data_IF_755769843556
#
_entry.id   IF_755769843556
#
_cell.length_a   1.000
_cell.length_b   1.000
_cell.length_c   1.000
_cell.angle_alpha   90.00
_cell.angle_beta   90.00
_cell.angle_gamma   90.00
#
_symmetry.space_group_name_H-M   'P 1'
#
loop_
_entity.id
_entity.type
_entity.pdbx_description
1 polymer ?
#
# COMPACT_ATOMS: atom_id res chain seq x y z
N UNK A 1 -8.21 15.32 -29.45
CA UNK A 1 -8.23 14.05 -28.69
C UNK A 1 -7.21 13.53 -27.88
N UNK A 2 -7.03 13.48 -26.60
CA UNK A 2 -5.70 13.60 -25.93
C UNK A 2 -5.77 11.79 -25.37
N UNK A 3 -5.06 10.94 -26.37
CA UNK A 3 -4.83 9.36 -26.44
C UNK A 3 -3.57 9.22 -25.48
N UNK A 4 -3.43 9.85 -24.22
CA UNK A 4 -2.18 9.68 -23.54
C UNK A 4 -2.99 8.59 -22.43
N UNK A 5 -2.59 6.93 -22.84
CA UNK A 5 -2.54 6.08 -22.02
C UNK A 5 -1.84 6.58 -20.91
N UNK A 6 -2.20 6.99 -19.81
CA UNK A 6 -1.56 6.92 -18.14
C UNK A 6 -1.93 5.43 -18.11
N UNK A 7 -0.26 4.64 -17.82
CA UNK A 7 -0.22 3.52 -17.53
C UNK A 7 -0.73 3.70 -15.99
N UNK A 8 -1.67 3.69 -15.46
CA UNK A 8 -2.26 3.70 -14.27
C UNK A 8 -1.85 2.29 -13.72
N UNK A 9 -1.25 2.46 -13.24
CA UNK A 9 -0.87 0.78 -11.74
C UNK A 9 -2.42 0.02 -11.74
N UNK A 10 -2.06 -1.07 -12.82
CA UNK A 10 -3.47 -2.03 -12.66
C UNK A 10 -2.61 -3.26 -12.49
N UNK A 11 -2.52 -4.01 -11.54
CA UNK A 11 -2.23 -4.93 -11.30
C UNK A 11 -2.88 -6.43 -10.77
N UNK A 12 -2.90 -7.88 -11.48
CA UNK A 12 -3.62 -8.57 -11.08
C UNK A 12 -2.71 -9.30 -10.17
N UNK A 13 -3.61 -9.04 -8.54
CA UNK A 13 -3.21 -9.78 -7.65
C UNK A 13 -4.15 -11.34 -6.83
N UNK A 14 -3.79 -11.97 -6.26
CA UNK A 14 -4.62 -13.07 -5.72
C UNK A 14 -4.17 -12.65 -4.35
N UNK A 15 -5.55 -12.60 -4.24
CA UNK A 15 -6.13 -12.60 -2.26
C UNK A 15 -5.27 -13.61 -1.55
N UNK A 16 -4.37 -13.49 -0.52
CA UNK A 16 -4.12 -14.26 0.78
C UNK A 16 -4.70 -15.40 1.30
N UNK A 17 -6.55 -14.66 1.48
CA UNK A 17 -7.23 -14.96 2.28
C UNK A 17 -8.54 -15.97 1.71
N UNK A 18 -9.01 -15.33 0.18
CA UNK A 18 -10.12 -16.19 -0.05
C UNK A 18 -9.24 -16.93 -1.59
N UNK A 19 -8.35 -16.24 -2.11
CA UNK A 19 -7.42 -16.71 -3.21
C UNK A 19 -8.04 -16.38 -4.92
N UNK A 20 -8.94 -15.43 -4.35
CA UNK A 20 -9.83 -14.75 -5.42
C UNK A 20 -8.98 -13.66 -6.56
N UNK A 21 -8.72 -13.49 -7.64
CA UNK A 21 -7.78 -12.58 -8.10
C UNK A 21 -8.27 -11.26 -8.68
N UNK A 22 -7.98 -10.28 -7.66
CA UNK A 22 -8.42 -9.07 -8.45
C UNK A 22 -7.51 -7.98 -9.23
N UNK A 23 -7.67 -6.99 -9.70
CA UNK A 23 -7.23 -6.28 -10.16
C UNK A 23 -7.08 -4.75 -9.34
N UNK A 24 -5.59 -4.58 -8.96
CA UNK A 24 -5.25 -3.71 -7.65
C UNK A 24 -5.11 -2.25 -8.43
N UNK A 25 -5.84 -1.18 -8.36
CA UNK A 25 -5.03 0.27 -8.52
C UNK A 25 -4.16 0.49 -8.02
N UNK A 26 -3.37 1.92 -8.12
CA UNK A 26 -2.66 2.64 -7.39
C UNK A 26 -3.35 3.39 -6.16
N UNK A 27 -4.51 3.59 -6.49
CA UNK A 27 -5.11 4.30 -5.51
C UNK A 27 -5.65 3.01 -4.11
N UNK A 28 -5.66 1.76 -4.61
CA UNK A 28 -6.12 0.80 -3.81
C UNK A 28 -5.35 0.11 -2.54
N UNK A 29 -3.63 0.41 -3.10
CA UNK A 29 -2.64 0.30 -2.20
C UNK A 29 -2.29 1.00 -1.09
N UNK A 30 -2.50 0.61 0.21
CA UNK A 30 -2.42 0.64 1.25
C UNK A 30 -1.08 0.53 2.17
N UNK A 31 0.15 1.29 2.38
CA UNK A 31 0.82 0.96 3.56
C UNK A 31 0.77 0.43 4.54
N UNK A 32 1.01 -0.60 5.04
CA UNK A 32 0.84 -1.27 6.36
C UNK A 32 2.05 -0.69 6.90
N UNK A 33 2.12 -1.37 8.69
CA UNK A 33 3.37 -1.63 8.99
C UNK A 33 3.52 -2.93 10.26
N UNK A 34 3.84 -3.68 10.18
CA UNK A 34 4.39 -4.55 10.55
C UNK A 34 5.64 -4.35 11.29
N UNK A 35 4.95 -4.79 13.04
CA UNK A 35 6.20 -4.92 13.82
C UNK A 35 6.66 -6.50 13.66
N UNK A 36 8.13 -6.34 13.89
CA UNK A 36 8.81 -6.88 13.46
C UNK A 36 9.30 -7.67 14.93
N UNK A 37 9.11 -7.46 16.16
CA UNK A 37 9.41 -7.66 17.45
C UNK A 37 10.73 -7.17 17.80
N UNK A 38 11.30 -7.01 17.15
CA UNK A 38 13.14 -6.15 17.24
C UNK A 38 12.93 -4.63 17.42
N UNK A 39 11.63 -4.22 17.62
CA UNK A 39 12.03 -2.77 17.34
C UNK A 39 11.85 -1.96 15.65
N UNK A 40 11.92 -3.02 14.56
CA UNK A 40 12.00 -2.48 13.18
C UNK A 40 10.46 -2.57 13.06
N UNK A 41 10.29 -1.45 11.55
CA UNK A 41 8.96 -1.04 11.77
C UNK A 41 8.95 -1.51 9.82
N UNK A 42 8.07 -3.11 10.05
CA UNK A 42 8.54 -3.68 8.41
C UNK A 42 7.44 -2.95 7.83
N UNK A 43 7.69 -2.13 6.58
CA UNK A 43 6.63 -2.04 5.72
C UNK A 43 5.84 -3.03 4.72
N UNK A 44 4.76 -3.23 4.72
CA UNK A 44 3.97 -3.83 4.30
C UNK A 44 3.11 -3.52 3.24
N UNK A 45 2.42 -4.05 1.99
CA UNK A 45 1.13 -3.12 1.58
C UNK A 45 0.62 -4.31 0.95
N UNK A 46 -0.79 -3.69 1.09
CA UNK A 46 -2.19 -4.29 1.12
C UNK A 46 -3.30 -3.62 0.53
N UNK A 47 -3.94 -4.11 0.07
CA UNK A 47 -5.05 -3.97 -0.65
C UNK A 47 -6.34 -4.50 -0.03
N UNK A 48 -7.85 -3.87 0.08
CA UNK A 48 -8.77 -4.50 0.57
C UNK A 48 -9.47 -5.19 -0.75
N UNK A 49 -9.74 -6.66 -0.61
CA UNK A 49 -10.03 -7.69 -1.58
C UNK A 49 -11.88 -7.42 -1.85
N UNK A 50 -12.30 -7.12 -3.02
CA UNK A 50 -13.32 -7.14 -3.26
C UNK A 50 -14.17 -8.33 -3.01
N UNK A 51 -13.60 -9.42 -3.28
CA UNK A 51 -14.19 -10.56 -3.46
C UNK A 51 -14.85 -11.24 -1.77
N UNK A 52 -13.40 -10.78 -0.95
CA UNK A 52 -14.20 -11.22 0.53
C UNK A 52 -14.39 -9.87 1.44
N UNK A 53 -13.75 -9.02 1.22
CA UNK A 53 -14.14 -7.61 1.96
C UNK A 53 -12.35 -7.51 2.91
N UNK A 54 -11.86 -8.97 2.95
CA UNK A 54 -10.36 -8.66 3.92
C UNK A 54 -9.39 -7.82 3.17
N UNK A 55 -8.47 -7.49 3.83
CA UNK A 55 -7.37 -6.55 3.70
C UNK A 55 -6.00 -7.78 3.22
N UNK A 56 -5.80 -7.74 1.62
CA UNK A 56 -4.94 -8.99 1.77
C UNK A 56 -3.18 -8.24 1.18
N UNK A 57 -2.47 -8.73 1.41
CA UNK A 57 -0.94 -8.94 1.71
C UNK A 57 -0.64 -8.44 -0.26
N UNK A 58 0.61 -7.59 -0.65
CA UNK A 58 0.85 -6.79 -1.52
C UNK A 58 2.54 -7.33 -1.94
N UNK A 59 2.62 -8.38 -2.66
CA UNK A 59 4.13 -8.30 -2.39
C UNK A 59 5.02 -6.97 -3.01
N UNK A 60 5.76 -6.70 -2.31
CA UNK A 60 6.60 -5.45 -2.43
C UNK A 60 7.20 -5.41 -3.91
N UNK A 61 7.48 -6.46 -4.71
CA UNK A 61 7.82 -6.43 -5.92
C UNK A 61 7.14 -6.52 -6.89
N UNK A 62 5.54 -6.22 -6.75
CA UNK A 62 4.80 -5.91 -7.50
C UNK A 62 4.25 -4.34 -7.48
N UNK A 63 4.87 -3.57 -6.18
CA UNK A 63 4.53 -2.51 -6.28
C UNK A 63 5.52 -1.76 -7.20
N UNK A 64 5.31 -1.09 -7.91
CA UNK A 64 5.97 0.13 -8.59
C UNK A 64 7.00 1.10 -7.48
N UNK A 65 8.17 1.20 -7.70
CA UNK A 65 9.06 2.07 -6.60
C UNK A 65 8.64 3.60 -6.38
N UNK A 66 7.73 4.03 -7.52
CA UNK A 66 7.02 5.50 -7.42
C UNK A 66 6.11 5.65 -6.08
N UNK A 67 5.43 4.70 -6.58
CA UNK A 67 4.02 4.69 -5.40
C UNK A 67 4.94 3.90 -3.81
N UNK A 68 5.87 3.37 -3.63
CA UNK A 68 6.61 2.88 -2.60
C UNK A 68 6.86 4.15 -2.01
N UNK A 69 7.67 5.11 -2.24
CA UNK A 69 7.97 6.24 -1.62
C UNK A 69 6.84 7.16 -1.82
N UNK A 70 6.08 7.48 -2.77
CA UNK A 70 5.03 8.38 -2.02
C UNK A 70 4.43 7.86 -0.90
N UNK A 71 3.97 6.48 -0.89
CA UNK A 71 3.98 6.55 0.44
C UNK A 71 4.20 5.95 1.63
N UNK A 72 5.59 6.05 1.67
CA UNK A 72 6.71 6.23 2.71
C UNK A 72 6.68 7.47 3.08
N UNK A 73 6.77 8.70 2.14
CA UNK A 73 7.18 9.87 2.39
C UNK A 73 5.57 10.07 2.99
N UNK A 74 4.73 9.90 2.37
CA UNK A 74 2.92 9.58 3.26
C UNK A 74 3.14 9.75 4.71
N UNK A 75 3.59 8.76 4.95
CA UNK A 75 4.00 7.89 6.13
C UNK A 75 4.59 8.83 7.17
N UNK A 76 5.58 8.95 6.59
CA UNK A 76 6.87 9.95 7.30
C UNK A 76 6.21 11.30 7.63
N UNK A 77 5.36 11.56 6.79
CA UNK A 77 4.97 12.76 7.36
C UNK A 77 4.08 13.37 8.07
N UNK A 78 3.24 12.22 7.96
CA UNK A 78 2.49 11.78 9.27
C UNK A 78 2.89 11.28 10.39
N UNK A 79 3.70 10.24 11.00
CA UNK A 79 4.77 10.54 12.08
C UNK A 79 5.42 11.39 12.57
N UNK A 80 5.54 12.92 11.56
CA UNK A 80 6.54 13.78 11.99
C UNK A 80 5.27 14.93 12.48
N UNK A 81 4.02 14.80 11.72
CA UNK A 81 2.96 15.50 12.47
C UNK A 81 2.20 14.81 13.85
N UNK A 82 2.57 13.73 13.77
CA UNK A 82 2.11 13.19 15.41
C UNK A 82 3.16 13.52 16.62
N UNK A 83 3.90 13.67 16.33
CA UNK A 83 5.71 14.08 16.84
C UNK A 83 5.23 15.22 16.90
N UNK A 84 4.76 16.13 16.71
CA UNK A 84 4.58 17.54 16.33
C UNK A 84 3.72 17.97 17.82
N UNK A 85 2.34 17.25 17.28
CA UNK A 85 1.43 17.34 18.42
C UNK A 85 1.61 16.48 19.54
N UNK A 86 2.42 16.07 19.67
CA UNK A 86 2.84 15.09 20.88
C UNK A 86 3.65 16.11 21.60
N UNK A 87 4.26 16.97 21.34
CA UNK A 87 5.38 18.12 22.35
C UNK A 87 4.78 19.30 22.43
N UNK A 88 3.30 19.33 22.33
CA UNK A 88 2.53 20.39 23.00
C UNK A 88 1.59 19.69 24.40
#
# INVERSE_FOLDING_TARGET
MAKLLRKGFQKKINCSHCGSRSSVAQEDVRLGVDWDGMGGNDYVFNFLCPACGKAASIPSELVPSAIKEYLYEKDRKRRNQDLSAAKC
#
